data_IF_199054859600
#
_entry.id   IF_199054859600
#
_cell.length_a   1.000
_cell.length_b   1.000
_cell.length_c   1.000
_cell.angle_alpha   90.00
_cell.angle_beta   90.00
_cell.angle_gamma   90.00
#
_symmetry.space_group_name_H-M   'P 1'
#
loop_
_entity.id
_entity.type
_entity.pdbx_description
1 polymer ?
#
# COMPACT_ATOMS: atom_id res chain seq x y z
N UNK A 1 -14.25 -3.06 -27.62
CA UNK A 1 -13.58 -2.98 -26.52
C UNK A 1 -11.57 -2.88 -26.72
N UNK A 2 -11.00 -1.91 -26.43
CA UNK A 2 -10.01 -2.31 -26.57
C UNK A 2 -9.08 -3.18 -25.53
N UNK A 3 -8.12 -4.25 -26.47
CA UNK A 3 -7.84 -5.23 -25.30
C UNK A 3 -7.03 -4.96 -24.12
N UNK A 4 -6.26 -3.37 -24.18
CA UNK A 4 -5.65 -3.56 -22.88
C UNK A 4 -6.69 -2.45 -22.07
N UNK A 5 -7.88 -2.24 -22.25
CA UNK A 5 -8.86 -2.17 -21.03
C UNK A 5 -9.22 -2.96 -20.37
N UNK A 6 -9.25 -3.95 -20.99
CA UNK A 6 -9.51 -5.57 -20.55
C UNK A 6 -8.75 -5.59 -19.67
N UNK A 7 -7.37 -5.97 -19.96
CA UNK A 7 -6.17 -6.52 -19.48
C UNK A 7 -5.97 -5.50 -18.02
N UNK A 8 -6.08 -4.20 -18.23
CA UNK A 8 -6.15 -3.58 -17.22
C UNK A 8 -6.95 -3.95 -15.87
N UNK A 9 -8.68 -3.72 -16.58
CA UNK A 9 -9.72 -4.50 -15.60
C UNK A 9 -9.04 -5.96 -15.22
N UNK A 10 -8.40 -6.27 -15.69
CA UNK A 10 -8.55 -7.79 -14.97
C UNK A 10 -7.26 -7.75 -14.01
N UNK A 11 -6.13 -7.14 -14.08
CA UNK A 11 -5.03 -6.99 -13.30
C UNK A 11 -5.61 -6.04 -12.29
N UNK A 12 -6.72 -5.64 -12.19
CA UNK A 12 -7.01 -4.50 -10.99
C UNK A 12 -8.16 -5.07 -9.91
N UNK A 13 -8.83 -5.93 -11.07
CA UNK A 13 -9.82 -6.49 -10.26
C UNK A 13 -8.92 -7.48 -9.16
N UNK A 14 -7.50 -8.04 -9.70
CA UNK A 14 -7.51 -9.23 -8.87
C UNK A 14 -6.39 -8.31 -7.87
N UNK A 15 -5.82 -7.13 -8.07
CA UNK A 15 -5.04 -6.48 -7.20
C UNK A 15 -5.61 -5.83 -6.56
N UNK A 16 -7.09 -5.67 -6.79
CA UNK A 16 -7.53 -3.98 -6.34
C UNK A 16 -7.16 -3.89 -4.59
N UNK A 17 -7.33 -4.69 -3.94
CA UNK A 17 -7.08 -4.36 -2.18
C UNK A 17 -5.40 -3.96 -2.06
N UNK A 18 -4.69 -4.55 -2.96
CA UNK A 18 -3.20 -3.74 -2.66
C UNK A 18 -2.64 -3.21 -3.15
N UNK A 19 -3.81 -2.27 -4.69
CA UNK A 19 -2.92 -0.87 -5.17
C UNK A 19 -3.09 0.16 -4.55
N UNK A 20 -4.17 0.17 -3.78
CA UNK A 20 -4.70 1.58 -2.48
C UNK A 20 -3.93 1.87 -1.68
N UNK A 21 -2.74 0.53 -1.24
CA UNK A 21 -2.08 0.19 -0.13
C UNK A 21 -1.19 1.18 -0.22
N UNK A 22 -0.38 1.58 -1.46
CA UNK A 22 0.83 2.16 -2.17
C UNK A 22 0.48 3.97 -1.65
N UNK A 23 -0.50 4.58 -1.83
CA UNK A 23 -0.74 5.34 -1.28
C UNK A 23 -0.32 5.87 -0.06
N UNK A 24 -0.90 4.73 0.92
CA UNK A 24 0.08 4.82 2.01
C UNK A 24 1.13 5.46 2.38
N UNK A 25 2.03 4.17 1.62
CA UNK A 25 3.30 4.00 1.60
C UNK A 25 4.23 4.60 1.21
N UNK A 26 3.75 5.91 0.13
CA UNK A 26 4.15 6.45 -0.75
C UNK A 26 4.30 8.12 -0.29
N UNK A 27 3.05 8.63 0.61
CA UNK A 27 2.81 9.56 0.82
C UNK A 27 3.24 9.65 2.25
N UNK A 28 3.26 8.61 3.16
CA UNK A 28 4.30 8.31 4.19
C UNK A 28 5.84 8.72 4.02
N UNK A 29 6.25 7.97 2.88
CA UNK A 29 7.65 8.25 2.39
C UNK A 29 8.08 9.57 1.81
N UNK A 30 7.45 9.89 1.33
CA UNK A 30 7.06 11.42 0.71
C UNK A 30 7.12 12.45 2.09
N UNK A 31 6.29 12.27 3.17
CA UNK A 31 5.99 13.23 4.45
C UNK A 31 7.45 12.92 5.21
N UNK A 32 8.22 11.94 5.47
CA UNK A 32 9.69 11.42 5.78
C UNK A 32 10.57 12.23 5.12
N UNK A 33 10.36 12.50 4.29
CA UNK A 33 11.90 13.23 3.15
C UNK A 33 11.44 14.86 3.40
N UNK A 34 9.92 14.94 3.44
CA UNK A 34 9.83 16.54 3.41
C UNK A 34 10.84 16.92 5.11
N UNK A 35 10.03 15.69 5.95
CA UNK A 35 10.83 16.24 7.60
C UNK A 35 12.53 16.38 7.28
N UNK A 36 12.93 15.14 6.47
CA UNK A 36 14.42 15.08 6.65
C UNK A 36 15.13 16.24 6.26
N UNK A 37 14.00 16.80 5.08
CA UNK A 37 15.22 17.85 4.00
C UNK A 37 15.54 19.32 5.11
N UNK A 38 15.25 19.30 6.63
CA UNK A 38 15.54 20.37 7.25
C UNK A 38 16.63 20.45 7.69
N UNK A 39 17.17 21.54 8.19
CA UNK A 39 18.45 21.84 8.98
C UNK A 39 17.92 21.65 10.47
N UNK A 40 17.19 21.53 10.76
CA UNK A 40 17.50 20.67 12.44
C UNK A 40 17.68 19.52 12.31
N UNK A 41 18.80 19.34 13.43
CA UNK A 41 19.30 17.77 13.79
C UNK A 41 18.16 16.98 14.09
N UNK A 42 17.20 17.66 14.96
CA UNK A 42 16.38 16.61 15.02
C UNK A 42 15.20 15.68 14.18
N UNK A 43 14.95 17.20 13.03
CA UNK A 43 13.93 16.39 12.25
C UNK A 43 14.82 15.51 11.11
N UNK A 44 16.01 16.16 11.09
CA UNK A 44 16.94 15.09 10.43
C UNK A 44 17.01 13.72 10.57
N UNK A 45 17.28 13.40 11.70
CA UNK A 45 16.99 11.85 12.57
C UNK A 45 15.56 11.50 12.38
N UNK A 46 14.89 12.12 13.23
CA UNK A 46 13.51 11.60 13.02
C UNK A 46 13.10 11.51 11.38
N UNK A 47 13.26 12.21 10.60
CA UNK A 47 12.99 12.20 9.51
C UNK A 47 13.71 10.87 8.73
N UNK A 48 14.91 10.16 9.28
CA UNK A 48 15.95 9.14 8.98
C UNK A 48 14.88 7.84 9.44
N UNK A 49 14.52 7.99 10.82
CA UNK A 49 14.04 6.95 11.36
C UNK A 49 12.78 6.71 10.68
N UNK A 50 11.75 7.59 9.86
CA UNK A 50 10.53 7.32 8.96
C UNK A 50 10.60 7.15 8.13
N UNK A 51 11.79 6.98 7.34
CA UNK A 51 12.40 6.62 5.81
C UNK A 51 12.76 4.76 6.63
N UNK A 52 13.57 4.84 7.22
CA UNK A 52 13.75 3.47 7.44
C UNK A 52 12.61 2.81 7.42
N UNK A 53 11.52 3.06 8.81
CA UNK A 53 10.23 2.09 8.95
C UNK A 53 9.41 2.32 7.65
N UNK A 54 9.58 2.83 6.51
CA UNK A 54 9.01 2.90 5.11
C UNK A 54 9.06 1.91 4.11
N UNK A 55 10.80 1.47 4.49
CA UNK A 55 11.37 0.47 3.91
C UNK A 55 10.49 -0.76 3.24
N UNK A 56 9.77 -1.26 4.47
CA UNK A 56 9.40 -2.71 3.85
C UNK A 56 8.12 -2.62 3.01
N UNK A 57 7.36 -1.00 3.42
CA UNK A 57 6.10 -0.77 2.36
C UNK A 57 6.39 -0.37 1.23
N UNK A 58 7.56 0.13 0.80
CA UNK A 58 7.88 0.50 -0.42
C UNK A 58 7.96 -0.74 -1.02
N UNK A 59 9.26 -1.85 -0.59
CA UNK A 59 9.37 -3.12 -0.75
C UNK A 59 7.78 -3.85 -1.85
N UNK A 60 7.04 -3.81 -0.88
CA UNK A 60 5.62 -4.62 -0.97
C UNK A 60 5.02 -3.69 -2.26
N UNK A 61 5.33 -2.80 -2.12
CA UNK A 61 4.77 -1.61 -3.21
C UNK A 61 4.86 -1.65 -4.98
N UNK A 62 6.46 -2.35 -4.82
CA UNK A 62 7.03 -2.57 -6.12
C UNK A 62 6.76 -3.68 -6.47
N UNK A 63 6.89 -4.51 -5.67
CA UNK A 63 6.41 -6.02 -6.00
C UNK A 63 4.85 -6.36 -6.10
N UNK A 64 4.15 -5.26 -5.53
CA UNK A 64 2.84 -5.70 -6.12
C UNK A 64 2.70 -4.78 -7.48
N UNK A 65 3.20 -3.71 -7.76
CA UNK A 65 3.45 -3.29 -9.24
C UNK A 65 3.94 -4.23 -9.71
N UNK A 66 5.00 -5.02 -9.54
CA UNK A 66 5.43 -5.56 -10.49
C UNK A 66 4.34 -6.83 -10.80
N UNK A 67 4.12 -7.25 -10.23
CA UNK A 67 2.61 -7.85 -9.96
C UNK A 67 1.46 -7.74 -10.81
N UNK A 68 0.99 -6.65 -10.90
CA UNK A 68 -0.08 -5.65 -11.67
C UNK A 68 0.56 -6.08 -13.29
N UNK A 69 1.90 -5.25 -13.60
CA UNK A 69 1.99 -5.41 -14.95
C UNK A 69 2.18 -6.85 -15.85
N UNK A 70 2.63 -7.73 -14.73
CA UNK A 70 2.93 -9.40 -15.03
C UNK A 70 1.04 -9.69 -15.05
N UNK A 71 0.62 -9.39 -14.39
CA UNK A 71 -1.09 -9.64 -14.32
C UNK A 71 -1.85 -8.88 -15.70
N UNK A 72 -1.50 -8.05 -16.50
CA UNK A 72 -1.83 -7.38 -17.33
C UNK A 72 -1.16 -7.67 -18.47
N UNK A 73 -0.25 -8.02 -18.55
CA UNK A 73 0.74 -8.18 -19.52
C UNK A 73 0.40 -9.58 -20.11
N UNK A 74 0.63 -10.35 -19.27
CA UNK A 74 -0.17 -11.90 -19.80
C UNK A 74 -1.70 -12.28 -19.93
N UNK A 75 -2.26 -10.84 -19.15
CA UNK A 75 -4.02 -11.19 -19.80
C UNK A 75 -3.56 -10.78 -21.65
N UNK A 76 -2.70 -9.80 -21.62
CA UNK A 76 -3.21 -8.95 -23.09
C UNK A 76 -2.34 -10.26 -23.65
N UNK A 77 -0.99 -10.99 -23.45
CA UNK A 77 -0.28 -11.95 -24.35
C UNK A 77 -1.59 -13.08 -24.69
N UNK A 78 -2.01 -13.49 -23.88
CA UNK A 78 -3.10 -14.80 -23.56
C UNK A 78 -4.48 -14.76 -24.74
N UNK A 79 -4.75 -13.48 -24.37
CA UNK A 79 -6.17 -12.86 -24.78
C UNK A 79 -6.09 -12.06 -26.46
N UNK A 80 -4.99 -11.02 -26.66
CA UNK A 80 -4.93 -10.87 -28.30
C UNK A 80 -5.12 -11.60 -29.70
N UNK A 81 -4.01 -12.94 -29.20
CA UNK A 81 -4.28 -13.78 -30.45
C UNK A 81 -5.54 -14.56 -30.75
N UNK A 82 -6.70 -14.04 -30.51
CA UNK A 82 -7.55 -14.71 -30.16
C UNK A 82 -8.03 -16.14 -30.17
N UNK A 83 -7.04 -16.75 -29.11
CA UNK A 83 -7.07 -18.50 -29.31
C UNK A 83 -7.69 -18.84 -27.94
N UNK A 84 -8.22 -17.60 -26.97
CA UNK A 84 -9.37 -18.20 -26.04
C UNK A 84 -10.05 -16.91 -25.73
N UNK A 85 -11.47 -17.39 -25.48
CA UNK A 85 -13.09 -17.04 -25.36
C UNK A 85 -12.84 -16.05 -24.18
N UNK A 86 -12.35 -16.72 -22.97
CA UNK A 86 -12.82 -16.67 -21.83
C UNK A 86 -11.15 -16.98 -20.66
N UNK A 87 -11.09 -15.68 -19.81
CA UNK A 87 -9.93 -16.03 -18.77
C UNK A 87 -10.01 -17.37 -18.28
N UNK A 88 -11.25 -18.47 -18.09
CA UNK A 88 -10.68 -19.69 -17.39
C UNK A 88 -10.20 -20.62 -18.86
N UNK A 89 -10.55 -20.30 -20.00
CA UNK A 89 -10.12 -20.92 -20.80
C UNK A 89 -8.76 -21.31 -21.28
N UNK A 90 -7.78 -20.14 -21.05
CA UNK A 90 -6.11 -20.18 -20.71
C UNK A 90 -6.05 -20.58 -19.50
N UNK A 91 -5.16 -21.79 -19.49
CA UNK A 91 -4.51 -22.68 -18.27
C UNK A 91 -3.49 -21.81 -17.51
N UNK A 92 -2.97 -20.85 -18.10
CA UNK A 92 -2.16 -20.00 -17.61
C UNK A 92 -2.64 -18.76 -16.81
N UNK A 93 -3.85 -17.99 -17.18
CA UNK A 93 -4.69 -17.09 -16.46
C UNK A 93 -4.99 -17.92 -15.73
N UNK A 94 -6.16 -19.26 -15.64
CA UNK A 94 -6.63 -19.52 -14.28
C UNK A 94 -5.95 -19.76 -13.76
N UNK A 95 -4.14 -20.18 -14.01
CA UNK A 95 -2.99 -20.30 -12.84
C UNK A 95 -2.89 -19.28 -12.27
N UNK A 96 -2.75 -17.68 -12.99
CA UNK A 96 -2.32 -16.95 -12.25
C UNK A 96 -3.83 -16.50 -11.77
N UNK A 97 -4.62 -16.73 -11.95
CA UNK A 97 -5.79 -16.18 -11.46
C UNK A 97 -6.12 -16.58 -9.65
N UNK A 98 -5.49 -17.71 -9.77
CA UNK A 98 -5.99 -18.65 -8.64
C UNK A 98 -4.64 -18.49 -7.92
N UNK A 99 -3.69 -17.88 -8.23
CA UNK A 99 -2.20 -17.60 -7.34
C UNK A 99 -2.65 -15.94 -6.66
N UNK A 100 -2.92 -15.34 -7.49
CA UNK A 100 -3.49 -13.89 -7.40
C UNK A 100 -4.19 -13.79 -6.27
N UNK A 101 -5.20 -14.56 -6.93
CA UNK A 101 -6.48 -14.55 -5.29
C UNK A 101 -6.25 -14.75 -4.29
N UNK A 102 -5.56 -15.35 -3.89
CA UNK A 102 -5.07 -15.77 -2.50
C UNK A 102 -3.98 -14.78 -1.75
N UNK A 103 -3.13 -14.24 -2.79
CA UNK A 103 -2.47 -12.91 -2.21
C UNK A 103 -3.02 -11.64 -1.34
N UNK A 104 -3.64 -11.19 -2.02
CA UNK A 104 -4.47 -9.94 -1.15
C UNK A 104 -4.99 -9.97 -0.34
N UNK A 105 -4.99 -11.09 0.50
CA UNK A 105 -5.77 -11.51 1.74
C UNK A 105 -4.23 -11.45 2.52
N UNK A 106 -3.24 -12.15 2.31
CA UNK A 106 -2.06 -12.24 2.93
C UNK A 106 -1.23 -10.64 2.89
N UNK A 107 -1.36 -10.31 1.80
CA UNK A 107 -0.65 -8.83 1.20
C UNK A 107 -1.50 -7.92 2.65
N UNK A 108 -3.22 -8.15 2.58
CA UNK A 108 -3.69 -7.23 3.54
C UNK A 108 -3.58 -7.07 4.79
N UNK A 109 -3.37 -8.51 5.84
CA UNK A 109 -2.48 -8.55 6.67
C UNK A 109 -1.61 -8.03 7.16
N UNK A 110 -0.34 -8.19 6.03
CA UNK A 110 1.02 -8.30 6.00
C UNK A 110 0.46 -6.51 5.85
N UNK A 111 0.23 -5.72 5.25
CA UNK A 111 0.09 -4.15 5.67
C UNK A 111 -0.75 -3.67 6.42
N UNK A 112 -1.48 -4.28 7.03
CA UNK A 112 -2.26 -3.85 8.48
C UNK A 112 -0.94 -3.38 9.58
N UNK A 113 -0.38 -4.78 9.72
CA UNK A 113 1.09 -4.86 10.42
C UNK A 113 1.90 -3.63 10.21
N UNK A 114 2.63 -3.24 9.20
CA UNK A 114 2.86 -2.25 8.61
C UNK A 114 2.69 -1.05 8.89
N UNK A 115 1.11 -0.97 8.21
CA UNK A 115 0.56 0.41 8.82
C UNK A 115 0.45 0.54 10.61
N UNK A 116 0.20 -0.17 11.15
CA UNK A 116 0.61 -0.20 12.55
C UNK A 116 2.18 0.19 12.94
N UNK A 117 2.75 -0.25 12.20
CA UNK A 117 4.46 0.64 12.67
C UNK A 117 4.66 1.69 12.26
N UNK A 118 3.95 1.90 11.36
CA UNK A 118 4.34 3.69 10.35
C UNK A 118 3.26 4.40 11.13
N UNK A 119 1.93 4.39 11.75
CA UNK A 119 1.52 4.87 12.63
C UNK A 119 2.32 5.40 14.07
N UNK A 120 2.35 4.15 14.62
CA UNK A 120 3.19 4.45 15.70
C UNK A 120 4.30 5.26 15.66
N UNK A 121 5.37 4.96 14.55
CA UNK A 121 6.61 5.79 14.13
C UNK A 121 6.38 7.23 14.09
N UNK A 122 5.11 7.57 13.15
CA UNK A 122 4.81 8.65 12.63
C UNK A 122 4.18 9.69 13.92
N UNK A 123 3.40 8.74 15.21
CA UNK A 123 2.97 9.38 16.43
C UNK A 123 4.12 9.86 17.24
N UNK A 124 5.41 8.82 17.11
CA UNK A 124 6.77 9.18 18.09
C UNK A 124 7.41 10.31 17.52
N UNK A 125 7.69 10.02 16.12
CA UNK A 125 8.40 11.10 15.68
C UNK A 125 7.68 12.83 15.36
N UNK A 126 6.60 12.87 15.97
CA UNK A 126 5.38 14.14 15.47
C UNK A 126 5.65 14.36 16.94
N UNK A 127 5.60 13.84 17.70
CA UNK A 127 5.82 13.86 19.41
C UNK A 127 7.29 14.60 19.71
N UNK A 128 8.42 14.14 19.54
CA UNK A 128 9.63 14.38 19.14
C UNK A 128 10.37 15.61 18.43
N UNK A 129 9.39 15.75 17.44
CA UNK A 129 9.55 17.42 16.69
C UNK A 129 8.85 17.83 17.22
N UNK A 130 7.56 18.15 17.38
CA UNK A 130 6.54 18.64 18.61
C UNK A 130 7.74 19.35 19.87
N UNK A 131 8.94 18.64 21.01
CA UNK A 131 9.20 19.17 21.86
C UNK A 131 10.22 19.31 21.65
N UNK A 132 11.09 18.91 20.53
CA UNK A 132 12.57 19.27 20.04
C UNK A 132 13.10 20.43 18.98
N UNK A 133 12.05 20.55 18.45
CA UNK A 133 12.34 21.21 16.88
C UNK A 133 11.19 22.60 17.54
N UNK A 134 12.10 24.06 16.73
CA UNK A 134 11.14 25.35 16.74
C UNK A 134 10.77 25.49 15.99
N UNK A 135 10.17 24.45 14.82
CA UNK A 135 9.25 24.29 13.94
C UNK A 135 8.60 23.08 13.94
N UNK A 136 6.92 23.41 14.80
CA UNK A 136 6.51 22.21 15.64
C UNK A 136 5.37 22.14 14.45
N UNK A 137 5.33 23.02 13.41
CA UNK A 137 4.28 22.72 12.11
C UNK A 137 4.04 21.19 11.59
N UNK A 138 5.34 20.63 11.09
CA UNK A 138 5.72 19.62 10.72
C UNK A 138 5.30 18.45 11.72
N UNK A 139 5.84 18.49 12.96
CA UNK A 139 5.30 17.54 13.71
C UNK A 139 4.00 17.19 14.22
N UNK A 140 3.10 18.12 14.15
CA UNK A 140 2.10 18.35 14.07
C UNK A 140 1.38 17.39 12.83
N UNK A 141 1.48 17.89 11.57
CA UNK A 141 1.52 17.30 10.01
C UNK A 141 1.85 15.52 10.65
N UNK A 142 2.86 15.29 11.14
CA UNK A 142 3.53 13.96 11.21
C UNK A 142 2.72 13.15 12.54
N UNK A 143 2.23 13.86 13.19
CA UNK A 143 1.48 13.50 14.65
C UNK A 143 -0.28 12.88 13.76
N UNK A 144 -0.84 14.08 13.13
CA UNK A 144 -2.19 13.50 12.86
C UNK A 144 -2.55 12.39 11.54
N UNK A 145 -1.26 12.75 10.53
CA UNK A 145 -0.97 11.48 9.84
C UNK A 145 -1.27 10.24 10.36
N UNK A 146 -0.13 9.99 11.57
CA UNK A 146 -0.15 8.54 12.39
C UNK A 146 -1.59 8.36 12.98
N UNK A 147 -1.74 9.41 13.24
CA UNK A 147 -3.24 9.47 14.20
C UNK A 147 -4.17 8.98 12.66
N UNK A 148 -4.07 9.80 12.14
CA UNK A 148 -4.84 9.33 10.71
C UNK A 148 -4.99 7.78 10.58
N UNK A 149 -4.18 6.82 10.27
CA UNK A 149 -3.43 5.74 10.15
C UNK A 149 -4.38 4.80 11.16
N UNK A 150 -4.15 5.29 12.45
CA UNK A 150 -4.77 4.33 13.30
C UNK A 150 -6.21 4.50 13.21
N UNK A 151 -6.94 5.61 12.80
CA UNK A 151 -8.75 5.81 12.82
C UNK A 151 -8.77 4.55 11.25
N UNK A 152 -8.12 4.93 10.82
CA UNK A 152 -8.26 3.98 9.18
C UNK A 152 -8.32 2.10 9.67
N UNK A 153 -7.11 2.14 10.68
CA UNK A 153 -6.95 0.87 10.99
C UNK A 153 -8.06 0.02 11.52
N UNK A 154 -8.82 1.10 12.87
CA UNK A 154 -9.52 0.39 13.24
C UNK A 154 -11.00 0.56 12.36
N UNK A 155 -11.16 0.89 11.85
CA UNK A 155 -12.25 1.29 10.67
C UNK A 155 -12.53 0.17 9.65
N UNK A 156 -11.34 -0.48 9.29
CA UNK A 156 -10.92 -1.56 8.50
C UNK A 156 -11.34 -2.79 9.54
N UNK A 157 -10.74 -2.69 10.74
CA UNK A 157 -10.89 -3.53 11.45
C UNK A 157 -12.39 -3.76 11.90
N UNK A 158 -13.43 -2.71 12.19
CA UNK A 158 -14.70 -2.73 12.33
C UNK A 158 -15.64 -3.20 11.18
N UNK A 159 -14.62 -2.86 10.15
CA UNK A 159 -15.60 -3.33 9.01
C UNK A 159 -15.70 -4.73 8.28
N UNK A 160 -14.55 -5.36 9.12
CA UNK A 160 -14.29 -6.90 8.83
C UNK A 160 -15.35 -7.21 9.83
N UNK A 161 -15.03 -7.45 11.03
CA UNK A 161 -15.86 -7.54 12.34
C UNK A 161 -17.13 -7.52 12.06
N UNK A 162 -18.07 -6.96 11.33
CA UNK A 162 -19.37 -6.45 10.49
C UNK A 162 -19.42 -7.67 9.85
N UNK A 163 -18.89 -7.92 8.90
CA UNK A 163 -19.06 -8.53 7.75
C UNK A 163 -18.92 -9.95 8.57
N UNK A 164 -17.94 -10.48 8.73
CA UNK A 164 -17.89 -11.76 9.79
C UNK A 164 -19.35 -11.89 10.83
N UNK A 165 -19.90 -11.06 11.36
CA UNK A 165 -21.00 -11.07 11.69
C UNK A 165 -21.94 -11.47 11.23
N UNK A 166 -22.10 -11.29 10.30
CA UNK A 166 -23.14 -11.33 9.02
C UNK A 166 -23.27 -12.51 8.45
N UNK A 167 -21.75 -13.38 8.17
CA UNK A 167 -22.05 -14.41 7.27
C UNK A 167 -22.16 -15.59 7.87
#
# INVERSE_FOLDING_TARGET
>A
MDSWSEAFGFANIVLSNSLYMWLVYISFFILALIVRKQDDKTRRITGGVMIASSIPGMLISVFCFGLFLYAMFTYWSEMADGQYSSVYASPKLTKLFRVLNGLPVDLLLLSVFIFGILAVTAIVCGIIIIRRSPKKAAGIITLVYGSSLIAFIMFVAFAVTMVLADS
#
